data_IF_767710673710
#
_entry.id   IF_767710673710
#
_cell.length_a   1.000
_cell.length_b   1.000
_cell.length_c   1.000
_cell.angle_alpha   90.00
_cell.angle_beta   90.00
_cell.angle_gamma   90.00
#
_symmetry.space_group_name_H-M   'P 1'
#
loop_
_entity.id
_entity.type
_entity.pdbx_description
1 polymer ?
#
# COMPACT_ATOMS: atom_id res chain seq x y z
N UNK A 1 -35.31 9.61 10.49
CA UNK A 1 -35.57 11.00 11.04
C UNK A 1 -34.34 12.25 11.26
N UNK A 2 -33.66 11.60 12.51
CA UNK A 2 -32.37 11.96 12.93
C UNK A 2 -31.43 12.74 11.83
N UNK A 3 -31.00 11.69 10.72
CA UNK A 3 -30.02 11.59 9.76
C UNK A 3 -30.68 12.77 8.71
N UNK A 4 -32.04 12.91 8.84
CA UNK A 4 -32.72 14.11 7.91
C UNK A 4 -32.93 15.29 8.78
N UNK A 5 -32.83 15.77 9.95
CA UNK A 5 -32.90 16.90 11.08
C UNK A 5 -31.11 16.94 10.55
N UNK A 6 -30.42 16.54 10.97
CA UNK A 6 -28.70 16.17 11.23
C UNK A 6 -28.31 16.75 9.89
N UNK A 7 -28.62 16.81 8.47
CA UNK A 7 -28.43 16.79 7.53
C UNK A 7 -28.67 18.56 7.05
N UNK A 8 -30.22 18.76 7.62
CA UNK A 8 -30.51 20.51 7.28
C UNK A 8 -30.14 21.47 8.57
N UNK A 9 -29.15 20.57 9.84
CA UNK A 9 -28.70 21.66 10.50
C UNK A 9 -27.34 21.41 9.98
N UNK A 10 -26.96 21.00 9.29
CA UNK A 10 -25.32 20.93 8.77
C UNK A 10 -25.51 22.02 7.56
N UNK A 11 -26.33 21.87 6.54
CA UNK A 11 -26.51 22.56 5.37
C UNK A 11 -26.15 23.92 5.63
N UNK A 12 -26.55 24.62 6.44
CA UNK A 12 -26.28 26.33 6.13
C UNK A 12 -24.85 26.58 6.57
N UNK A 13 -24.12 25.09 7.54
CA UNK A 13 -22.53 25.34 7.97
C UNK A 13 -21.99 25.25 6.73
N UNK A 14 -22.09 23.92 5.78
CA UNK A 14 -22.08 23.93 4.84
C UNK A 14 -21.33 24.83 3.77
N UNK A 15 -22.42 25.53 3.89
CA UNK A 15 -22.59 26.16 2.69
C UNK A 15 -21.75 27.29 3.17
N UNK A 16 -21.42 28.12 4.37
CA UNK A 16 -20.88 28.97 4.60
C UNK A 16 -19.30 28.48 4.56
N UNK A 17 -18.81 27.47 5.08
CA UNK A 17 -17.25 27.36 5.12
C UNK A 17 -16.57 26.29 4.25
N UNK A 18 -17.32 25.22 3.29
CA UNK A 18 -16.74 24.99 2.46
C UNK A 18 -16.22 25.70 1.58
N UNK A 19 -16.31 26.68 0.87
CA UNK A 19 -15.47 27.35 -0.18
C UNK A 19 -14.13 28.28 0.47
N UNK A 20 -14.57 28.43 1.55
CA UNK A 20 -13.01 29.66 2.26
C UNK A 20 -12.34 28.02 2.87
N UNK A 21 -12.76 27.39 3.18
CA UNK A 21 -11.82 26.25 3.73
C UNK A 21 -11.32 24.99 2.25
N UNK A 22 -12.03 25.10 1.66
CA UNK A 22 -11.53 24.34 0.17
C UNK A 22 -10.66 25.72 -0.58
N UNK A 23 -10.64 26.65 -0.76
CA UNK A 23 -9.66 27.81 -0.94
C UNK A 23 -8.24 27.25 -0.13
N UNK A 24 -8.22 27.49 1.72
CA UNK A 24 -7.22 27.19 2.27
C UNK A 24 -6.59 25.61 1.96
N UNK A 25 -7.69 24.62 2.18
CA UNK A 25 -6.77 23.22 1.08
C UNK A 25 -6.63 23.05 -0.02
N UNK A 26 -6.45 23.97 -0.80
CA UNK A 26 -5.93 24.01 -2.17
C UNK A 26 -4.25 24.62 -1.83
N UNK A 27 -4.63 25.76 -1.33
CA UNK A 27 -3.00 26.29 -0.76
C UNK A 27 -2.10 25.68 -0.40
N UNK A 28 -2.58 24.87 0.31
CA UNK A 28 -1.84 24.15 1.35
C UNK A 28 -1.62 22.48 0.83
N UNK A 29 -2.89 22.02 -0.27
CA UNK A 29 -2.47 20.85 -1.17
C UNK A 29 -1.16 21.21 -1.96
N UNK A 30 -0.20 20.21 -1.04
CA UNK A 30 1.19 19.71 -1.83
C UNK A 30 1.18 18.31 -2.47
N UNK A 31 1.54 18.60 -3.89
CA UNK A 31 2.15 17.99 -4.45
C UNK A 31 3.42 16.74 -4.10
N UNK A 32 3.57 15.81 -4.40
CA UNK A 32 4.36 14.64 -3.86
C UNK A 32 6.18 15.59 -4.10
N UNK A 33 6.97 15.86 -3.03
CA UNK A 33 8.24 16.75 -3.02
C UNK A 33 9.56 15.68 -3.44
N UNK A 34 9.95 15.32 -3.93
CA UNK A 34 11.16 14.53 -4.51
C UNK A 34 11.89 14.39 -3.37
N UNK A 35 12.18 15.14 -2.72
CA UNK A 35 13.92 15.66 -1.69
C UNK A 35 13.24 15.18 -0.32
N UNK A 36 12.06 15.13 -0.01
CA UNK A 36 11.27 15.01 1.21
C UNK A 36 11.00 13.22 0.87
N UNK A 37 10.42 13.05 -0.19
CA UNK A 37 9.99 11.95 -0.22
C UNK A 37 11.41 10.92 0.20
N UNK A 38 12.83 11.39 -1.02
CA UNK A 38 13.99 10.41 -1.10
C UNK A 38 14.77 10.55 0.62
N UNK A 39 14.66 11.64 1.08
CA UNK A 39 14.81 11.68 2.67
C UNK A 39 14.28 10.90 3.31
N UNK A 40 13.07 10.65 3.96
CA UNK A 40 12.16 10.24 4.26
C UNK A 40 12.17 8.72 4.46
N UNK A 41 12.49 8.29 3.15
CA UNK A 41 12.65 6.98 2.95
C UNK A 41 13.77 6.29 3.19
N UNK A 42 14.99 7.15 2.83
CA UNK A 42 16.35 6.61 2.87
C UNK A 42 16.78 6.82 4.89
N UNK A 43 16.00 7.55 5.89
CA UNK A 43 16.16 7.91 7.26
C UNK A 43 15.59 6.83 7.88
N UNK A 44 14.09 6.33 7.24
CA UNK A 44 13.18 4.81 7.90
C UNK A 44 13.95 3.92 7.28
N UNK A 45 14.21 3.78 6.65
CA UNK A 45 14.99 2.81 5.76
C UNK A 45 16.80 1.88 6.87
N UNK A 46 17.48 3.60 7.16
CA UNK A 46 18.77 3.23 7.54
C UNK A 46 18.15 3.16 8.99
N UNK A 47 17.30 3.64 9.58
CA UNK A 47 16.83 3.71 10.97
C UNK A 47 16.36 2.15 11.27
N UNK A 48 15.67 1.53 10.70
CA UNK A 48 15.28 -0.23 10.95
C UNK A 48 16.45 -0.93 10.36
N UNK A 49 17.32 -1.02 9.23
CA UNK A 49 18.56 -1.76 8.99
C UNK A 49 19.74 -1.55 9.43
N UNK A 50 19.93 -0.52 10.44
CA UNK A 50 21.29 -0.21 11.28
C UNK A 50 21.42 0.15 11.99
N UNK A 51 20.18 0.51 13.30
CA UNK A 51 19.74 0.91 14.57
C UNK A 51 19.52 -0.47 15.13
N UNK A 52 19.92 -1.16 16.57
CA UNK A 52 19.91 -1.71 17.18
C UNK A 52 18.26 -1.80 17.82
N UNK A 53 17.67 -0.23 17.89
CA UNK A 53 16.19 -0.22 18.62
C UNK A 53 15.42 1.08 17.96
N UNK A 54 14.98 0.52 16.62
CA UNK A 54 14.60 1.23 15.77
C UNK A 54 13.35 2.17 16.38
N UNK A 55 13.42 3.50 15.96
CA UNK A 55 11.96 4.32 16.17
C UNK A 55 11.02 3.98 15.00
N UNK A 56 11.34 3.93 14.03
CA UNK A 56 10.28 3.73 12.48
C UNK A 56 10.12 2.66 12.13
N UNK A 57 10.42 1.33 12.70
CA UNK A 57 9.89 0.20 12.61
C UNK A 57 10.67 -1.08 13.16
N UNK A 58 10.17 -2.13 12.30
CA UNK A 58 11.09 -3.02 12.97
C UNK A 58 11.53 -4.17 11.24
N UNK A 59 12.52 -5.16 11.77
CA UNK A 59 13.62 -5.57 10.72
C UNK A 59 12.84 -7.23 11.19
N UNK A 60 12.60 -7.86 10.37
CA UNK A 60 12.63 -9.34 10.38
C UNK A 60 12.89 -10.24 9.35
N UNK A 61 14.17 -11.42 10.04
CA UNK A 61 14.81 -12.34 8.94
C UNK A 61 13.96 -12.63 8.87
N UNK A 62 13.57 -13.59 7.21
CA UNK A 62 12.37 -14.62 7.00
C UNK A 62 12.72 -14.81 5.95
N UNK A 63 12.84 -16.46 5.58
CA UNK A 63 12.50 -17.29 4.44
C UNK A 63 11.58 -17.72 3.19
N UNK A 64 11.73 -16.95 1.99
CA UNK A 64 10.18 -17.05 1.47
C UNK A 64 10.43 -18.55 1.04
N UNK A 65 11.56 -19.47 1.36
CA UNK A 65 11.11 -21.24 0.89
C UNK A 65 9.87 -21.79 1.92
N UNK A 66 10.32 -20.99 3.12
CA UNK A 66 8.93 -21.57 4.23
C UNK A 66 8.15 -20.96 4.74
N UNK A 67 8.15 -19.38 3.77
CA UNK A 67 6.87 -18.62 4.70
C UNK A 67 6.30 -17.86 3.46
N UNK A 68 4.82 -18.00 3.33
CA UNK A 68 3.86 -17.20 2.08
C UNK A 68 3.62 -15.63 2.68
N UNK A 69 3.24 -14.83 2.27
CA UNK A 69 2.74 -13.66 2.66
C UNK A 69 1.86 -12.46 1.53
N UNK A 70 0.99 -12.03 2.15
CA UNK A 70 -0.16 -11.62 1.76
C UNK A 70 -0.38 -10.09 2.03
N UNK A 71 -0.03 -8.93 1.35
CA UNK A 71 0.47 -7.29 1.68
C UNK A 71 -0.84 -6.84 1.00
N UNK A 72 -1.62 -6.51 1.92
CA UNK A 72 -3.11 -5.15 1.59
C UNK A 72 -2.90 -3.91 2.45
N UNK A 73 -3.45 -2.95 1.68
CA UNK A 73 -3.43 -1.75 1.98
C UNK A 73 -4.92 -1.04 1.60
N UNK A 74 -4.66 0.14 2.66
CA UNK A 74 -5.88 0.89 1.81
C UNK A 74 -7.25 0.45 2.17
N UNK A 75 -7.41 -0.48 3.11
CA UNK A 75 -8.95 -0.50 3.68
C UNK A 75 -10.05 0.48 3.64
N UNK A 76 -9.50 1.52 4.79
CA UNK A 76 -10.36 2.53 4.74
C UNK A 76 -12.11 1.67 5.69
N UNK A 77 -11.56 1.04 6.40
CA UNK A 77 -12.84 0.44 7.12
C UNK A 77 -13.41 1.49 7.71
N UNK A 78 -14.93 1.61 7.52
CA UNK A 78 -15.91 2.75 8.22
C UNK A 78 -17.28 2.30 8.79
N UNK A 79 -18.24 2.91 9.16
CA UNK A 79 -19.44 2.74 9.88
C UNK A 79 -20.44 1.92 8.54
N UNK A 80 -20.42 1.72 7.81
CA UNK A 80 -21.04 1.00 6.65
C UNK A 80 -22.21 2.16 5.94
N UNK A 81 -22.15 3.24 6.56
CA UNK A 81 -23.09 3.88 5.85
C UNK A 81 -22.72 4.43 4.90
N UNK A 82 -23.60 5.31 4.07
CA UNK A 82 -23.12 5.55 2.61
C UNK A 82 -21.49 6.15 2.22
N UNK A 83 -21.08 6.85 2.87
CA UNK A 83 -19.28 7.22 2.98
C UNK A 83 -17.92 6.38 3.23
N UNK A 84 -18.68 4.81 3.49
CA UNK A 84 -18.17 3.70 3.81
C UNK A 84 -18.05 2.70 2.45
N UNK A 85 -16.48 2.94 2.02
CA UNK A 85 -16.43 2.59 0.96
C UNK A 85 -16.20 1.27 0.82
N UNK A 86 -14.94 0.94 2.17
CA UNK A 86 -14.64 -0.46 2.52
C UNK A 86 -16.02 -1.54 2.26
N UNK A 87 -17.23 -1.24 2.92
CA UNK A 87 -18.31 -1.75 3.33
C UNK A 87 -18.82 -2.73 1.73
N UNK A 88 -18.25 -2.39 0.50
CA UNK A 88 -18.31 -3.21 -0.87
C UNK A 88 -17.54 -3.93 -0.83
N UNK A 89 -16.43 -4.24 -0.34
CA UNK A 89 -14.95 -4.47 -0.25
C UNK A 89 -14.81 -5.71 0.73
N UNK A 90 -15.43 -5.68 1.69
CA UNK A 90 -15.31 -6.34 2.95
C UNK A 90 -15.85 -7.97 2.65
N UNK A 91 -16.75 -8.48 1.82
CA UNK A 91 -16.61 -9.89 1.88
C UNK A 91 -15.55 -10.39 0.93
N UNK A 92 -14.56 -9.74 -0.19
CA UNK A 92 -13.61 -10.09 -0.68
C UNK A 92 -12.88 -10.15 0.08
N UNK A 93 -12.30 -9.01 0.87
CA UNK A 93 -11.61 -9.02 2.06
C UNK A 93 -11.57 -10.33 2.75
N UNK A 94 -12.81 -10.72 3.54
CA UNK A 94 -12.94 -11.26 4.73
C UNK A 94 -12.79 -13.04 3.59
N UNK A 95 -12.80 -12.79 2.83
CA UNK A 95 -12.79 -14.71 1.50
C UNK A 95 -11.02 -14.42 1.43
N UNK A 96 -10.36 -13.29 0.95
CA UNK A 96 -8.93 -13.57 1.16
C UNK A 96 -8.29 -13.62 2.75
N UNK A 97 -8.84 -13.13 3.39
CA UNK A 97 -8.16 -13.40 4.92
C UNK A 97 -8.49 -15.18 5.03
N UNK A 98 -9.56 -15.88 4.61
CA UNK A 98 -9.70 -16.73 5.35
C UNK A 98 -8.76 -17.74 4.60
N UNK A 99 -8.60 -17.56 2.92
CA UNK A 99 -7.67 -17.90 2.11
C UNK A 99 -5.91 -18.44 2.81
N UNK A 100 -5.65 -17.05 3.27
CA UNK A 100 -4.45 -16.79 3.80
C UNK A 100 -4.37 -17.38 5.09
N UNK A 101 -5.19 -17.12 6.03
CA UNK A 101 -4.80 -17.97 7.04
C UNK A 101 -4.82 -19.52 7.04
N UNK A 102 -5.64 -19.88 6.33
CA UNK A 102 -6.03 -21.45 5.67
C UNK A 102 -4.60 -21.92 5.39
N UNK A 103 -3.59 -21.23 4.53
CA UNK A 103 -2.48 -21.34 3.98
C UNK A 103 -1.48 -21.21 4.64
N UNK A 104 -1.61 -20.79 5.87
CA UNK A 104 -0.57 -20.42 7.19
C UNK A 104 -0.15 -19.15 6.45
N UNK A 105 -0.09 -17.86 5.96
CA UNK A 105 0.61 -17.27 5.35
C UNK A 105 0.86 -16.31 6.60
N UNK A 106 1.59 -14.85 6.18
CA UNK A 106 1.53 -13.97 6.88
C UNK A 106 0.86 -12.93 6.40
N UNK A 107 0.81 -11.87 7.50
CA UNK A 107 -0.52 -10.70 6.55
C UNK A 107 0.35 -9.32 7.39
N UNK A 108 0.90 -8.97 5.71
CA UNK A 108 1.32 -7.57 6.30
C UNK A 108 0.24 -6.38 6.12
N UNK A 109 -0.14 -5.47 6.83
CA UNK A 109 -1.12 -4.75 6.57
C UNK A 109 -0.28 -3.23 6.33
N UNK A 110 -0.25 -2.85 4.99
CA UNK A 110 0.58 -1.47 4.91
C UNK A 110 -0.69 -0.09 5.46
N UNK A 111 -1.09 -0.15 6.25
CA UNK A 111 -1.86 1.11 6.61
C UNK A 111 -3.15 1.51 6.16
N UNK A 112 -3.79 2.56 5.86
CA UNK A 112 -5.06 3.42 5.82
C UNK A 112 -6.06 2.22 6.08
N UNK A 113 -6.05 1.21 6.92
CA UNK A 113 -7.12 0.24 7.30
C UNK A 113 -8.22 0.80 7.58
N UNK A 114 -8.30 1.82 8.64
CA UNK A 114 -9.37 2.00 9.40
C UNK A 114 -9.38 3.65 9.02
N UNK A 115 -10.31 4.00 8.71
CA UNK A 115 -11.39 5.59 7.91
C UNK A 115 -11.17 6.51 9.11
N UNK A 116 -9.98 6.67 9.96
CA UNK A 116 -10.26 7.59 11.68
C UNK A 116 -10.43 9.70 10.88
N UNK A 117 -10.42 9.71 9.78
CA UNK A 117 -10.54 10.97 9.53
C UNK A 117 -12.40 11.33 9.28
N UNK A 118 -13.05 10.53 8.79
CA UNK A 118 -13.87 10.19 8.63
C UNK A 118 -15.29 9.43 9.61
N UNK A 119 -14.49 8.50 10.36
CA UNK A 119 -15.73 8.01 11.32
C UNK A 119 -15.00 7.82 12.59
N UNK A 120 -15.22 7.61 13.89
CA UNK A 120 -14.97 7.70 15.31
C UNK A 120 -14.57 6.29 15.75
N UNK A 121 -13.22 5.85 16.59
CA UNK A 121 -12.96 4.20 16.70
C UNK A 121 -14.04 3.39 17.64
N UNK A 122 -15.05 4.51 18.13
CA UNK A 122 -16.30 3.00 18.47
C UNK A 122 -17.15 2.78 17.75
N UNK A 123 -17.24 3.51 16.47
CA UNK A 123 -18.13 2.97 15.31
C UNK A 123 -17.32 2.16 14.87
N UNK A 124 -16.42 2.21 14.06
CA UNK A 124 -15.18 1.64 13.35
C UNK A 124 -15.29 -0.21 14.26
N UNK A 125 -15.02 0.00 15.63
CA UNK A 125 -15.30 -1.44 15.95
C UNK A 125 -16.13 -1.86 15.62
N UNK A 126 -17.20 -1.23 16.44
CA UNK A 126 -18.57 -1.52 16.60
C UNK A 126 -19.19 -2.43 15.21
N UNK A 127 -18.58 -2.23 13.74
CA UNK A 127 -19.31 -2.00 12.51
C UNK A 127 -18.43 -3.13 11.81
N UNK A 128 -17.19 -3.74 12.57
CA UNK A 128 -15.64 -4.37 11.54
C UNK A 128 -15.57 -5.66 12.33
N UNK A 129 -16.50 -5.65 13.49
CA UNK A 129 -15.87 -7.16 14.03
C UNK A 129 -15.23 -8.38 13.51
N UNK A 130 -16.44 -8.71 12.70
CA UNK A 130 -15.93 -9.59 11.66
C UNK A 130 -14.27 -9.43 10.64
N UNK A 131 -14.14 -8.41 10.82
CA UNK A 131 -12.67 -8.29 9.81
C UNK A 131 -12.06 -8.43 10.57
N UNK A 132 -11.96 -7.78 12.11
CA UNK A 132 -10.79 -7.74 13.51
C UNK A 132 -10.90 -8.80 13.32
N UNK A 133 -12.12 -10.55 13.66
CA UNK A 133 -11.94 -11.48 14.04
C UNK A 133 -11.02 -12.12 12.90
N UNK A 134 -11.19 -12.23 11.76
CA UNK A 134 -10.48 -12.59 10.94
C UNK A 134 -8.86 -11.98 10.81
N UNK A 135 -8.79 -10.84 11.12
CA UNK A 135 -7.12 -10.47 11.46
C UNK A 135 -6.64 -11.02 12.51
N UNK A 136 -7.41 -11.15 13.79
CA UNK A 136 -6.66 -11.68 15.05
C UNK A 136 -6.63 -12.75 14.54
N UNK A 137 -7.19 -14.16 13.52
CA UNK A 137 -6.09 -15.38 13.61
C UNK A 137 -4.63 -15.48 13.41
N UNK A 138 -4.55 -14.44 12.17
CA UNK A 138 -2.82 -14.25 11.86
C UNK A 138 -2.46 -13.57 13.15
N UNK A 139 -2.45 -12.44 14.18
CA UNK A 139 -2.22 -12.70 15.56
C UNK A 139 -1.89 -13.13 16.40
N UNK A 140 -2.87 -13.94 16.73
CA UNK A 140 -2.91 -15.25 17.40
C UNK A 140 -1.50 -16.01 17.12
N UNK A 141 -1.31 -16.49 15.83
CA UNK A 141 -0.42 -17.45 15.16
C UNK A 141 0.77 -16.47 15.14
N UNK A 142 1.24 -15.23 15.59
CA UNK A 142 1.90 -14.32 15.49
C UNK A 142 2.62 -13.96 14.05
N UNK A 143 1.66 -13.85 13.24
CA UNK A 143 1.91 -14.07 11.74
C UNK A 143 1.28 -12.25 10.94
N UNK A 144 1.08 -11.29 11.88
CA UNK A 144 -0.05 -10.39 11.50
C UNK A 144 1.15 -9.48 11.94
N UNK A 145 1.58 -8.49 10.57
CA UNK A 145 2.28 -7.27 11.02
C UNK A 145 1.68 -5.88 10.01
N UNK A 146 1.35 -4.43 11.26
CA UNK A 146 0.63 -3.39 10.78
C UNK A 146 1.52 -2.37 10.46
N UNK A 147 1.50 -1.78 9.78
CA UNK A 147 1.99 -0.32 9.51
C UNK A 147 1.44 0.36 9.61
N UNK A 148 1.27 2.04 10.04
CA UNK A 148 0.14 3.01 9.62
C UNK A 148 0.18 3.87 8.34
N UNK A 149 -0.80 4.27 8.11
CA UNK A 149 -1.12 5.22 6.94
C UNK A 149 -1.46 6.70 7.08
N UNK A 150 -1.52 7.52 6.22
CA UNK A 150 -1.98 8.61 7.05
C UNK A 150 -3.66 8.97 7.61
N UNK A 151 -4.15 7.99 7.31
CA UNK A 151 -5.21 8.05 7.63
C UNK A 151 -5.55 7.04 9.32
N UNK A 152 -4.63 6.61 9.34
CA UNK A 152 -4.66 5.70 10.55
C UNK A 152 -3.62 6.03 11.84
N UNK A 153 -3.30 7.44 11.52
CA UNK A 153 -2.63 8.31 12.42
C UNK A 153 -2.50 8.18 14.19
N UNK A 154 -4.03 8.04 14.04
CA UNK A 154 -4.65 8.12 15.78
C UNK A 154 -4.21 6.72 16.55
N UNK A 155 -3.59 5.69 15.50
CA UNK A 155 -2.48 4.80 16.18
C UNK A 155 -1.32 5.08 16.87
N UNK A 156 -1.14 6.16 16.06
CA UNK A 156 0.48 6.63 16.25
C UNK A 156 0.54 7.54 17.68
N UNK A 157 -0.50 8.23 17.83
CA UNK A 157 -0.79 9.50 18.57
C UNK A 157 -1.61 9.01 19.63
N UNK A 158 -2.63 7.98 19.83
CA UNK A 158 -3.55 8.62 20.62
C UNK A 158 -3.20 7.31 21.85
N UNK A 159 -3.11 8.03 23.21
CA UNK A 159 -2.94 7.22 24.35
C UNK A 159 -3.17 5.76 24.78
N UNK A 160 -4.73 5.82 24.15
CA UNK A 160 -5.67 4.89 24.02
C UNK A 160 -5.11 3.74 23.19
N UNK A 161 -4.42 4.49 21.96
CA UNK A 161 -4.28 3.19 20.82
C UNK A 161 -3.76 1.28 21.33
N UNK A 162 -3.57 1.58 22.26
CA UNK A 162 -2.84 0.18 22.74
C UNK A 162 -4.21 -0.30 23.58
N UNK A 163 -4.91 -0.05 24.58
CA UNK A 163 -6.31 -0.33 24.90
C UNK A 163 -6.93 -0.97 23.55
N UNK A 164 -7.22 -0.20 22.94
CA UNK A 164 -7.90 -0.08 21.89
C UNK A 164 -7.52 -1.69 20.72
N UNK A 165 -6.68 -1.78 20.52
CA UNK A 165 -5.55 -2.86 19.69
C UNK A 165 -5.78 -3.83 20.93
N UNK A 166 -5.52 -4.18 21.84
CA UNK A 166 -5.60 -5.39 22.97
C UNK A 166 -7.30 -5.76 23.24
N UNK A 167 -8.23 -5.07 23.33
CA UNK A 167 -10.05 -5.21 23.19
C UNK A 167 -9.85 -5.97 21.51
N UNK A 168 -9.63 -5.76 20.55
CA UNK A 168 -9.86 -6.25 19.08
C UNK A 168 -8.91 -7.48 18.91
N UNK A 169 -7.53 -7.54 18.97
CA UNK A 169 -6.74 -8.65 18.78
C UNK A 169 -6.59 -9.39 19.87
N UNK A 170 -7.13 -9.57 21.41
CA UNK A 170 -6.51 -9.62 22.88
C UNK A 170 -5.18 -10.17 22.98
N UNK A 171 -4.18 -9.53 21.90
CA UNK A 171 -2.59 -9.15 22.12
C UNK A 171 -1.92 -8.26 21.72
N UNK A 172 -1.05 -7.28 22.51
CA UNK A 172 -0.50 -6.52 22.04
C UNK A 172 0.29 -6.40 20.44
N UNK A 173 -0.56 -6.07 19.81
CA UNK A 173 0.12 -5.71 18.01
C UNK A 173 0.87 -4.34 18.13
N UNK A 174 2.18 -4.36 17.42
CA UNK A 174 2.82 -3.32 17.43
C UNK A 174 2.03 -2.34 15.73
N UNK A 175 2.23 -1.03 16.08
CA UNK A 175 1.65 -0.81 14.92
C UNK A 175 2.80 -0.08 14.46
N UNK A 176 4.09 -0.09 13.19
CA UNK A 176 4.89 0.85 12.92
C UNK A 176 5.07 2.00 11.72
N UNK A 177 5.82 2.59 11.62
CA UNK A 177 5.69 3.35 10.03
C UNK A 177 6.29 2.76 9.17
N UNK A 178 7.31 1.68 9.42
CA UNK A 178 7.60 0.63 8.20
C UNK A 178 7.68 -0.68 8.63
N UNK A 179 7.82 -1.77 7.65
CA UNK A 179 8.82 -3.03 8.21
C UNK A 179 9.59 -3.23 7.26
N UNK A 180 10.82 -3.60 7.17
CA UNK A 180 11.82 -4.18 6.54
C UNK A 180 12.19 -5.96 6.76
N UNK A 181 11.49 -6.84 5.45
CA UNK A 181 11.72 -7.89 5.58
C UNK A 181 12.76 -8.65 4.47
N UNK A 182 13.85 -9.38 5.56
CA UNK A 182 14.92 -9.03 5.09
C UNK A 182 15.03 -11.04 5.14
N UNK A 183 15.15 -11.11 3.50
CA UNK A 183 15.17 -12.29 3.02
C UNK A 183 16.41 -13.13 2.13
N UNK A 184 17.03 -13.63 3.16
CA UNK A 184 18.12 -14.62 3.72
C UNK A 184 18.62 -15.40 2.02
N UNK A 185 19.61 -14.98 0.68
CA UNK A 185 20.18 -15.65 -0.30
C UNK A 185 21.22 -16.52 -0.11
N UNK A 186 21.90 -16.61 1.40
CA UNK A 186 22.74 -17.34 1.83
C UNK A 186 24.45 -16.52 1.20
N UNK A 187 25.65 -16.94 2.09
CA UNK A 187 26.83 -16.40 1.93
C UNK A 187 26.45 -14.47 2.01
N UNK A 188 25.93 -13.98 2.95
CA UNK A 188 25.90 -13.34 4.11
C UNK A 188 24.90 -12.28 2.77
N UNK A 189 24.84 -13.12 1.51
CA UNK A 189 23.36 -12.23 0.74
C UNK A 189 22.40 -11.68 1.20
N UNK A 190 21.38 -10.78 1.02
CA UNK A 190 19.72 -10.75 0.85
C UNK A 190 19.14 -10.23 0.19
N UNK A 191 17.65 -9.94 0.19
CA UNK A 191 16.97 -8.81 -0.46
C UNK A 191 16.14 -8.50 0.57
N UNK A 192 15.53 -6.81 0.94
CA UNK A 192 15.13 -6.71 1.77
C UNK A 192 14.21 -6.00 0.95
N UNK A 193 12.94 -6.70 1.54
CA UNK A 193 11.41 -6.44 1.23
C UNK A 193 11.20 -4.89 1.84
N UNK A 194 11.24 -3.81 1.36
CA UNK A 194 11.27 -2.30 2.37
C UNK A 194 9.38 -1.90 2.34
N UNK A 195 8.81 -2.21 3.57
CA UNK A 195 6.76 -2.56 3.36
C UNK A 195 6.84 -1.53 3.50
N UNK A 196 6.53 0.33 3.05
CA UNK A 196 5.97 1.21 3.44
C UNK A 196 3.83 1.48 3.11
N UNK A 197 3.11 2.41 3.95
CA UNK A 197 2.12 3.47 3.27
C UNK A 197 2.61 3.83 2.18
N UNK A 198 3.58 4.78 2.18
CA UNK A 198 3.66 5.39 0.60
C UNK A 198 3.35 7.05 1.31
N UNK A 199 2.79 7.50 2.08
CA UNK A 199 2.67 8.76 2.78
C UNK A 199 3.75 9.14 2.71
N UNK A 200 5.25 8.44 2.82
CA UNK A 200 6.41 9.18 3.68
C UNK A 200 7.41 10.37 2.23
N UNK A 201 7.65 11.29 3.14
CA UNK A 201 7.76 12.94 2.71
C UNK A 201 6.86 13.32 2.69
N UNK A 202 5.16 12.76 2.96
CA UNK A 202 4.55 14.60 2.81
C UNK A 202 4.74 14.74 4.23
N UNK A 203 4.76 16.54 4.24
CA UNK A 203 5.04 17.24 5.68
C UNK A 203 3.93 17.02 5.94
N UNK A 204 2.56 16.51 5.79
CA UNK A 204 1.21 17.05 6.98
C UNK A 204 1.47 15.48 7.80
N UNK A 205 2.05 14.28 7.08
CA UNK A 205 1.36 13.05 7.42
C UNK A 205 2.90 12.85 8.32
N UNK A 206 4.22 13.29 7.73
CA UNK A 206 5.20 12.94 8.39
C UNK A 206 5.79 14.11 9.60
N UNK A 207 4.72 15.25 9.86
CA UNK A 207 5.17 16.24 10.32
C UNK A 207 5.76 16.38 11.50
N UNK A 208 5.82 17.19 12.43
CA UNK A 208 6.26 17.17 14.06
C UNK A 208 4.85 16.97 14.83
N UNK A 209 4.92 15.88 15.64
CA UNK A 209 3.75 15.59 16.55
C UNK A 209 2.23 16.78 16.82
N UNK A 210 2.15 17.95 16.53
CA UNK A 210 1.84 19.03 16.47
C UNK A 210 0.86 18.61 15.04
N UNK A 211 1.55 18.60 13.72
CA UNK A 211 1.31 18.65 12.81
C UNK A 211 0.27 17.64 12.36
N UNK A 212 0.43 16.16 13.06
CA UNK A 212 0.13 14.68 12.51
C UNK A 212 -1.04 14.79 13.51
N UNK A 213 -1.14 15.39 14.98
CA UNK A 213 -2.48 15.74 15.51
C UNK A 213 -3.68 16.52 15.31
N UNK A 214 -2.79 17.50 14.39
CA UNK A 214 -4.03 18.54 13.71
C UNK A 214 -4.92 17.76 12.40
N UNK A 215 -3.29 17.10 11.83
CA UNK A 215 -4.65 16.73 10.77
C UNK A 215 -5.16 15.30 11.19
N UNK A 216 -4.96 14.57 12.03
CA UNK A 216 -5.65 13.56 12.92
C UNK A 216 -7.12 14.27 13.41
N UNK A 217 -6.90 15.18 13.91
CA UNK A 217 -7.99 15.05 15.14
C UNK A 217 -9.03 16.36 14.72
N UNK A 218 -8.28 17.37 13.79
CA UNK A 218 -9.02 18.92 13.59
C UNK A 218 -9.14 18.75 12.09
N UNK A 219 -7.87 18.47 11.02
CA UNK A 219 -8.28 18.49 9.44
C UNK A 219 -9.03 17.71 8.65
N UNK A 220 -8.88 16.43 8.72
CA UNK A 220 -9.33 14.88 8.59
C UNK A 220 -11.11 15.18 8.98
N UNK A 221 -10.94 15.06 10.16
CA UNK A 221 -12.83 15.19 10.18
C UNK A 221 -13.56 16.28 9.90
N UNK A 222 -13.09 17.69 9.77
CA UNK A 222 -13.14 18.82 9.00
C UNK A 222 -13.75 18.85 7.85
N UNK A 223 -12.75 18.25 6.86
CA UNK A 223 -12.67 17.80 5.59
C UNK A 223 -13.79 16.79 5.18
N UNK A 224 -13.86 15.79 6.03
CA UNK A 224 -14.82 15.26 5.61
C UNK A 224 -16.07 15.73 6.44
N UNK A 225 -16.42 16.43 7.28
CA UNK A 225 -17.54 16.93 7.38
C UNK A 225 -18.08 18.13 6.61
N UNK A 226 -17.26 18.40 5.71
CA UNK A 226 -17.90 19.79 4.64
C UNK A 226 -18.22 19.32 3.33
N UNK A 227 -17.78 17.38 3.36
CA UNK A 227 -17.54 17.31 2.01
C UNK A 227 -16.33 17.50 0.65
N UNK A 228 -15.69 18.15 1.66
CA UNK A 228 -14.73 18.60 0.53
C UNK A 228 -13.58 17.60 -0.15
N UNK A 229 -13.93 17.59 -1.46
CA UNK A 229 -12.74 17.34 -2.26
C UNK A 229 -12.23 18.09 -2.94
N UNK A 230 -10.60 18.34 -2.96
CA UNK A 230 -10.01 18.95 -3.20
C UNK A 230 -8.92 18.72 -4.66
N UNK A 231 -9.17 17.40 -4.98
CA UNK A 231 -8.56 16.99 -6.06
C UNK A 231 -9.59 16.69 -7.01
N UNK A 232 -9.50 17.31 -8.62
CA UNK A 232 -10.01 16.60 -9.54
C UNK A 232 -9.51 15.51 -9.84
N UNK A 233 -10.41 14.55 -10.56
CA UNK A 233 -10.09 13.25 -11.27
C UNK A 233 -8.52 13.54 -12.11
N UNK A 234 -8.40 14.13 -12.58
CA UNK A 234 -7.22 14.53 -13.75
C UNK A 234 -6.03 14.81 -12.40
N UNK A 235 -6.20 15.90 -12.08
CA UNK A 235 -5.12 15.99 -10.98
C UNK A 235 -4.43 15.05 -9.70
N UNK A 236 -5.33 14.04 -9.68
CA UNK A 236 -5.40 13.32 -8.49
C UNK A 236 -4.84 12.09 -9.30
N UNK A 237 -5.19 12.20 -10.53
CA UNK A 237 -4.57 10.72 -11.30
C UNK A 237 -2.87 11.31 -11.75
N UNK A 238 -2.65 12.92 -12.29
CA UNK A 238 -1.33 12.61 -12.19
C UNK A 238 -0.49 13.03 -10.77
N UNK A 239 -1.02 13.70 -9.72
CA UNK A 239 -0.29 13.23 -8.46
C UNK A 239 -0.09 11.86 -7.89
N UNK A 240 -0.60 10.86 -8.34
CA UNK A 240 -0.85 9.79 -8.16
C UNK A 240 0.67 8.91 -9.05
N UNK A 241 0.30 9.58 -10.42
CA UNK A 241 1.47 8.45 -10.85
C UNK A 241 2.81 9.75 -10.27
N UNK A 242 2.73 10.57 -10.76
CA UNK A 242 4.30 11.16 -9.92
C UNK A 242 4.38 10.81 -8.88
N UNK A 243 4.02 10.17 -7.89
CA UNK A 243 3.80 9.84 -6.95
C UNK A 243 4.70 8.48 -6.29
N UNK A 244 4.10 7.58 -7.34
CA UNK A 244 4.68 6.36 -7.60
C UNK A 244 5.93 6.22 -8.48
N UNK A 245 5.90 7.58 -9.43
CA UNK A 245 7.32 7.56 -9.94
C UNK A 245 8.27 8.13 -9.14
N UNK A 246 8.50 8.75 -8.07
CA UNK A 246 9.36 9.02 -6.92
C UNK A 246 9.71 8.37 -6.11
N UNK A 247 8.68 7.05 -5.59
CA UNK A 247 9.16 5.85 -5.15
C UNK A 247 9.81 4.57 -6.25
N UNK A 248 9.34 4.47 -7.31
CA UNK A 248 10.37 3.80 -8.29
C UNK A 248 11.81 4.82 -8.30
N UNK A 249 11.92 5.52 -8.43
CA UNK A 249 13.23 6.67 -8.59
C UNK A 249 14.08 6.41 -7.69
N UNK A 250 13.61 6.49 -6.50
CA UNK A 250 14.01 6.32 -4.70
C UNK A 250 14.33 4.52 -4.82
N UNK A 251 13.39 3.65 -4.55
CA UNK A 251 13.73 2.17 -5.01
C UNK A 251 14.79 1.94 -5.76
N UNK A 252 15.01 2.23 -7.07
CA UNK A 252 16.27 2.14 -8.02
C UNK A 252 17.43 1.99 -7.83
N UNK A 253 17.57 3.34 -7.17
CA UNK A 253 19.20 3.88 -6.26
C UNK A 253 19.69 3.41 -5.10
N UNK A 254 18.66 2.00 -4.94
CA UNK A 254 19.25 1.24 -3.29
C UNK A 254 19.42 0.17 -4.45
N UNK A 255 20.31 -0.97 -3.19
CA UNK A 255 21.21 -1.70 -3.81
C UNK A 255 20.30 -3.49 -2.85
N UNK A 256 20.16 -4.04 -3.61
CA UNK A 256 19.67 -5.41 -3.03
C UNK A 256 17.82 -5.26 -1.68
N UNK A 257 17.27 -3.92 -2.78
CA UNK A 257 15.74 -3.11 -2.04
C UNK A 257 14.36 -3.44 -2.82
N UNK A 258 13.78 -4.12 -2.26
CA UNK A 258 12.25 -4.13 -2.86
C UNK A 258 11.50 -3.10 -2.02
N UNK A 259 10.69 -2.07 -2.59
CA UNK A 259 9.95 -0.93 -2.18
C UNK A 259 8.50 -1.79 -2.51
N UNK A 260 7.56 -1.67 -1.57
CA UNK A 260 6.14 -2.24 -1.80
C UNK A 260 5.61 -1.20 -0.51
N UNK A 261 4.81 -0.60 -1.47
CA UNK A 261 3.67 0.40 -0.80
C UNK A 261 2.27 0.75 -1.21
N UNK A 262 1.38 1.33 -0.44
CA UNK A 262 0.02 1.52 -1.02
C UNK A 262 0.09 3.15 -1.24
N UNK A 263 -1.14 3.49 -0.73
CA UNK A 263 -1.55 5.05 -0.81
C UNK A 263 -1.83 5.73 -2.17
N UNK A 264 -1.32 5.39 -3.42
CA UNK A 264 -2.52 5.79 -4.40
C UNK A 264 -3.55 4.93 -4.96
N UNK A 265 -3.41 3.85 -4.63
CA UNK A 265 -4.95 3.15 -5.09
C UNK A 265 -4.59 2.54 -5.78
N UNK A 266 -3.54 2.63 -6.87
CA UNK A 266 -3.21 2.45 -8.42
C UNK A 266 -2.68 1.42 -7.87
N UNK A 267 -2.51 0.12 -8.79
CA UNK A 267 -1.69 -1.15 -8.15
C UNK A 267 -0.65 -1.01 -9.62
N UNK A 268 0.61 -1.45 -8.85
CA UNK A 268 1.86 -1.27 -9.30
C UNK A 268 2.47 -2.68 -9.23
N UNK A 269 3.02 -3.21 -10.52
CA UNK A 269 3.96 -4.58 -10.26
C UNK A 269 5.20 -4.36 -11.10
N UNK A 270 6.29 -4.09 -10.07
CA UNK A 270 7.89 -4.07 -10.77
C UNK A 270 8.28 -3.06 -11.64
N UNK A 271 7.21 -2.18 -11.58
CA UNK A 271 7.71 -1.00 -12.45
C UNK A 271 6.90 0.02 -13.88
N UNK A 272 5.80 1.12 -14.07
CA UNK A 272 5.17 1.45 -15.06
C UNK A 272 5.70 1.05 -16.43
N UNK A 273 7.79 0.91 -16.40
CA UNK A 273 8.62 1.26 -17.16
C UNK A 273 8.99 -0.12 -17.79
N UNK A 274 8.58 -1.47 -17.02
CA UNK A 274 8.43 -3.13 -17.39
C UNK A 274 8.47 -3.37 -18.49
N UNK A 275 6.93 -3.08 -19.10
CA UNK A 275 6.11 -3.18 -20.24
C UNK A 275 6.89 -2.59 -21.52
N UNK A 276 7.54 -1.72 -21.13
CA UNK A 276 8.31 -0.79 -21.85
C UNK A 276 9.76 -1.51 -22.79
N UNK A 277 10.34 -1.78 -21.36
CA UNK A 277 11.28 -2.52 -21.72
C UNK A 277 11.40 -4.18 -22.57
N UNK A 278 10.21 -4.80 -21.58
CA UNK A 278 10.36 -6.19 -22.40
C UNK A 278 9.59 -5.79 -23.60
N UNK A 279 8.95 -5.06 -24.01
CA UNK A 279 8.97 -4.14 -25.90
C UNK A 279 9.83 -3.86 -26.26
N UNK A 280 10.79 -3.26 -25.55
CA UNK A 280 12.16 -2.90 -26.28
C UNK A 280 13.13 -3.92 -26.89
N UNK A 281 13.51 -4.80 -25.80
CA UNK A 281 14.04 -5.89 -25.65
C UNK A 281 13.29 -7.11 -26.62
N UNK A 282 11.73 -7.35 -27.06
CA UNK A 282 11.29 -7.89 -27.73
C UNK A 282 11.95 -7.28 -29.43
N UNK A 283 11.19 -5.71 -29.49
CA UNK A 283 12.01 -5.78 -30.89
C UNK A 283 13.28 -5.88 -30.74
N UNK A 284 14.72 -5.76 -30.21
CA UNK A 284 15.99 -6.03 -30.45
C UNK A 284 16.28 -7.56 -30.96
N UNK A 285 14.79 -8.52 -30.09
CA UNK A 285 15.36 -9.72 -30.04
C UNK A 285 14.75 -10.56 -31.92
N UNK A 286 13.61 -9.72 -32.02
CA UNK A 286 13.39 -9.60 -33.20
C UNK A 286 14.05 -9.23 -34.45
N UNK A 287 14.67 -8.23 -34.11
CA UNK A 287 15.96 -7.44 -35.19
C UNK A 287 17.24 -8.51 -35.42
N UNK A 288 17.63 -9.31 -34.15
CA UNK A 288 18.46 -10.53 -33.93
C UNK A 288 17.67 -11.54 -34.20
N UNK A 289 16.86 -11.95 -34.86
CA UNK A 289 15.91 -13.37 -35.25
C UNK A 289 16.43 -14.34 -34.09
N UNK A 290 16.37 -14.45 -33.14
CA UNK A 290 16.71 -14.83 -31.49
C UNK A 290 15.33 -15.40 -31.35
N UNK A 291 14.85 -16.13 -31.85
CA UNK A 291 13.46 -17.26 -31.72
C UNK A 291 13.11 -17.59 -30.44
N UNK A 292 14.02 -18.29 -29.38
CA UNK A 292 13.86 -18.51 -27.71
C UNK A 292 13.61 -17.59 -27.42
N UNK A 293 14.20 -16.11 -27.41
CA UNK A 293 14.04 -15.20 -26.52
C UNK A 293 12.87 -14.83 -26.94
N UNK A 294 12.56 -14.43 -28.36
CA UNK A 294 11.48 -13.76 -28.81
C UNK A 294 10.01 -14.80 -27.76
N UNK A 295 10.25 -16.10 -27.93
CA UNK A 295 8.63 -16.35 -27.31
C UNK A 295 8.43 -16.14 -26.22
N UNK A 296 9.96 -16.06 -25.15
CA UNK A 296 9.45 -16.00 -23.61
C UNK A 296 9.37 -14.67 -23.84
N UNK A 297 9.71 -13.66 -24.25
CA UNK A 297 9.48 -12.25 -23.95
C UNK A 297 7.86 -11.66 -24.52
N UNK A 298 7.55 -12.52 -25.76
CA UNK A 298 6.23 -12.21 -26.16
C UNK A 298 4.82 -13.38 -24.93
N UNK A 299 5.54 -14.03 -24.02
CA UNK A 299 4.73 -14.64 -22.96
C UNK A 299 5.04 -14.10 -21.54
N UNK A 300 6.06 -13.31 -21.42
CA UNK A 300 6.17 -11.97 -20.70
C UNK A 300 5.50 -11.27 -20.79
N UNK A 301 5.34 -10.30 -21.99
CA UNK A 301 4.87 -9.27 -22.34
C UNK A 301 2.76 -9.65 -22.09
N UNK A 302 2.58 -10.86 -22.39
CA UNK A 302 0.96 -11.23 -22.16
C UNK A 302 0.81 -11.43 -20.83
N UNK A 303 1.78 -11.93 -19.80
CA UNK A 303 1.75 -11.80 -18.44
C UNK A 303 1.41 -10.48 -17.86
N UNK A 304 1.77 -9.26 -18.30
CA UNK A 304 1.67 -8.03 -17.98
C UNK A 304 0.30 -7.14 -18.45
N UNK A 305 -0.57 -6.68 -18.01
CA UNK A 305 -2.04 -6.03 -18.17
C UNK A 305 -1.77 -4.83 -18.15
N UNK A 306 -0.38 -3.69 -17.39
CA UNK A 306 -0.18 -2.79 -16.96
C UNK A 306 -1.02 -1.43 -17.69
N UNK A 307 -1.37 -0.49 -17.04
CA UNK A 307 -1.96 0.48 -17.40
C UNK A 307 -1.16 1.83 -17.65
N UNK A 308 0.05 1.46 -18.19
CA UNK A 308 0.73 2.85 -18.87
C UNK A 308 1.54 2.96 -19.65
N UNK A 309 1.19 3.58 -20.79
CA UNK A 309 1.79 4.53 -21.87
C UNK A 309 2.95 5.47 -21.74
N UNK A 310 2.82 6.44 -20.57
CA UNK A 310 3.78 7.36 -20.29
C UNK A 310 5.53 6.76 -20.84
N UNK A 311 6.12 7.29 -21.79
CA UNK A 311 7.36 7.22 -21.55
C UNK A 311 8.58 7.28 -20.88
N UNK A 312 9.42 6.74 -20.45
CA UNK A 312 10.28 7.11 -19.33
C UNK A 312 11.41 7.67 -20.31
N UNK A 313 11.44 8.19 -20.45
CA UNK A 313 13.03 8.63 -21.28
C UNK A 313 13.67 9.00 -20.22
N UNK A 314 15.36 8.59 -19.99
CA UNK A 314 16.82 8.27 -19.61
C UNK A 314 16.42 7.69 -18.41
N UNK A 315 15.76 6.83 -18.11
CA UNK A 315 16.12 5.49 -16.35
C UNK A 315 17.46 4.74 -16.80
N UNK A 316 18.21 4.51 -16.33
CA UNK A 316 19.35 3.26 -16.20
C UNK A 316 18.52 1.88 -16.55
N UNK A 317 19.24 0.91 -16.33
CA UNK A 317 18.70 -0.43 -17.28
C UNK A 317 17.38 -0.60 -15.85
N UNK A 318 16.83 -1.15 -16.17
CA UNK A 318 15.61 -1.82 -15.63
C UNK A 318 15.90 -2.51 -14.17
N UNK A 319 15.07 -2.38 -12.92
CA UNK A 319 14.84 -3.20 -12.01
C UNK A 319 13.73 -2.94 -11.33
N UNK A 320 13.07 -4.28 -10.92
CA UNK A 320 11.94 -4.23 -10.42
C UNK A 320 11.67 -3.98 -8.90
N UNK A 321 11.84 -3.17 -8.67
CA UNK A 321 12.38 -2.70 -7.11
C UNK A 321 11.11 -2.27 -6.69
N UNK A 322 10.09 -1.65 -7.35
CA UNK A 322 8.89 -0.76 -6.54
C UNK A 322 7.35 -1.25 -7.36
N UNK A 323 6.66 -2.15 -5.72
CA UNK A 323 5.30 -2.35 -6.17
C UNK A 323 4.66 -1.72 -5.55
N UNK A 324 3.01 -1.34 -5.98
CA UNK A 324 2.13 -0.85 -5.30
C UNK A 324 0.91 -1.66 -5.20
N UNK A 325 0.27 -1.97 -3.97
CA UNK A 325 -0.57 -3.30 -3.76
C UNK A 325 -2.04 -2.58 -3.88
N UNK A 326 -2.27 -1.80 -4.17
CA UNK A 326 -3.50 -1.03 -4.89
C UNK A 326 -4.36 -0.34 -3.82
N UNK A 327 -5.51 -1.06 -3.70
CA UNK A 327 -6.70 -0.39 -2.78
C UNK A 327 -7.29 -2.22 -2.40
N UNK A 328 -8.17 -1.93 -0.82
CA UNK A 328 -9.24 -3.03 -0.61
C UNK A 328 -10.45 -1.88 -0.73
N UNK A 329 -10.28 -1.15 -1.81
CA UNK A 329 -12.02 -0.22 -1.33
C UNK A 329 -12.04 0.07 -3.04
N UNK A 330 -12.23 -0.44 -4.24
CA UNK A 330 -12.28 -0.58 -5.47
C UNK A 330 -13.80 -0.22 -5.31
N UNK A 331 -14.78 0.41 -6.31
CA UNK A 331 -15.95 0.94 -6.25
C UNK A 331 -16.77 -0.57 -6.92
N UNK A 332 -16.64 -1.33 -7.49
CA UNK A 332 -16.89 -2.12 -8.00
C UNK A 332 -16.91 -3.34 -6.54
N UNK A 333 -15.98 -3.16 -5.53
CA UNK A 333 -15.95 -4.23 -4.48
C UNK A 333 -14.78 -4.93 -4.69
N UNK A 334 -13.80 -4.62 -5.65
CA UNK A 334 -12.57 -5.67 -5.69
C UNK A 334 -12.00 -5.13 -4.99
N UNK A 335 -10.67 -5.90 -4.18
CA UNK A 335 -9.66 -5.52 -3.78
C UNK A 335 -8.12 -5.86 -4.46
N UNK A 336 -7.06 -5.83 -3.89
CA UNK A 336 -5.91 -6.44 -4.69
C UNK A 336 -5.04 -6.28 -3.17
N UNK A 337 -3.84 -7.30 -3.65
CA UNK A 337 -2.79 -7.30 -3.19
C UNK A 337 -1.65 -8.03 -3.59
N UNK A 338 -0.17 -7.72 -2.51
CA UNK A 338 0.70 -8.85 -3.32
C UNK A 338 1.08 -9.71 -2.94
N UNK A 339 1.08 -10.71 -3.20
CA UNK A 339 0.90 -12.57 -3.18
C UNK A 339 2.64 -12.66 -3.03
N UNK A 340 3.04 -13.12 -1.64
CA UNK A 340 4.24 -13.80 -1.73
C UNK A 340 4.90 -15.22 -1.54
N UNK A 341 4.25 -15.79 -2.64
CA UNK A 341 4.50 -17.53 -2.15
C UNK A 341 5.00 -18.84 -3.36
N UNK A 342 4.97 -19.34 -2.99
CA UNK A 342 5.29 -20.80 -4.32
C UNK A 342 6.26 -20.29 -4.87
N UNK A 343 7.75 -19.56 -4.69
CA UNK A 343 8.72 -18.72 -5.65
C UNK A 343 8.11 -17.96 -6.12
N UNK A 344 7.01 -17.12 -6.38
CA UNK A 344 6.66 -15.89 -6.83
C UNK A 344 6.33 -15.00 -6.08
N UNK A 345 6.32 -13.91 -6.86
CA UNK A 345 5.76 -12.63 -6.16
C UNK A 345 4.57 -12.42 -7.18
N UNK A 346 3.46 -12.19 -6.45
CA UNK A 346 2.00 -12.03 -7.86
C UNK A 346 1.47 -10.47 -7.07
N UNK A 347 0.96 -9.76 -8.20
CA UNK A 347 -0.63 -9.46 -7.88
C UNK A 347 -1.84 -9.59 -8.46
N UNK A 348 -2.34 -10.27 -6.99
CA UNK A 348 -3.73 -11.16 -6.59
C UNK A 348 -4.94 -10.13 -6.38
N UNK A 349 -5.98 -10.16 -7.29
CA UNK A 349 -7.42 -9.62 -7.08
C UNK A 349 -8.36 -10.45 -6.75
N UNK A 350 -9.11 -10.04 -5.53
CA UNK A 350 -10.47 -10.37 -5.15
C UNK A 350 -11.69 -9.87 -5.74
N UNK A 351 -12.46 -10.65 -6.07
CA UNK A 351 -13.78 -10.13 -6.81
C UNK A 351 -14.50 -10.93 -6.49
N UNK A 352 -16.29 -11.05 -6.48
CA UNK A 352 -17.01 -11.55 -6.37
C UNK A 352 -18.17 -11.48 -7.84
N UNK A 353 -18.17 -12.04 -8.85
CA UNK A 353 -19.22 -12.03 -10.04
C UNK A 353 -19.97 -12.79 -10.08
N UNK A 354 -20.52 -13.58 -8.68
CA UNK A 354 -21.50 -13.40 -8.88
C UNK A 354 -21.60 -15.52 -8.42
N UNK A 355 -20.87 -15.93 -7.98
CA UNK A 355 -20.18 -17.44 -7.66
C UNK A 355 -19.83 -17.22 -6.29
N UNK A 356 -19.88 -16.26 -5.71
CA UNK A 356 -18.52 -16.32 -4.36
C UNK A 356 -17.61 -15.26 -4.45
N UNK A 357 -16.83 -14.90 -3.80
CA UNK A 357 -14.79 -14.41 -3.71
C UNK A 357 -14.45 -15.38 -4.59
N UNK A 358 -13.65 -14.80 -5.62
CA UNK A 358 -12.86 -15.18 -6.10
C UNK A 358 -11.29 -14.94 -6.05
N UNK A 359 -10.36 -15.85 -6.02
CA UNK A 359 -8.78 -14.76 -6.07
C UNK A 359 -8.39 -15.24 -7.72
N UNK A 360 -8.13 -14.10 -8.50
CA UNK A 360 -7.37 -13.98 -10.10
C UNK A 360 -5.86 -13.65 -9.51
N UNK A 361 -5.60 -13.90 -10.44
CA UNK A 361 -3.47 -13.84 -10.18
C UNK A 361 -3.52 -12.52 -11.47
N UNK A 362 -3.53 -11.32 -11.51
CA UNK A 362 -3.21 -10.57 -12.54
C UNK A 362 -1.77 -10.52 -13.12
N UNK A 363 -0.68 -10.57 -12.21
CA UNK A 363 0.71 -10.38 -13.00
C UNK A 363 1.23 -11.24 -11.93
N UNK A 364 2.37 -11.93 -12.60
CA UNK A 364 3.51 -12.61 -11.53
C UNK A 364 5.03 -12.54 -11.98
N UNK A 365 6.17 -12.90 -10.64
CA UNK A 365 7.15 -12.79 -11.49
C UNK A 365 7.80 -13.40 -10.19
N UNK A 366 8.61 -14.72 -10.57
CA UNK A 366 9.78 -15.51 -10.08
C UNK A 366 10.26 -14.82 -9.43
N UNK A 367 10.95 -15.40 -7.83
CA UNK A 367 11.39 -15.56 -6.99
C UNK A 367 13.12 -15.22 -7.80
N UNK A 368 13.61 -16.43 -8.48
CA UNK A 368 14.44 -16.75 -9.18
C UNK A 368 15.09 -15.77 -10.23
N UNK A 369 14.04 -14.87 -10.98
CA UNK A 369 14.13 -13.63 -11.71
C UNK A 369 14.41 -12.68 -10.89
N UNK A 370 14.03 -12.31 -9.88
CA UNK A 370 14.37 -11.08 -8.69
C UNK A 370 15.70 -11.40 -8.15
N UNK A 371 16.08 -13.03 -7.68
CA UNK A 371 17.46 -13.54 -6.98
C UNK A 371 18.61 -12.89 -8.74
N UNK A 372 18.57 -13.05 -9.23
CA UNK A 372 19.46 -13.31 -10.60
C UNK A 372 19.60 -11.17 -11.04
N UNK A 373 18.43 -10.62 -10.73
CA UNK A 373 18.44 -9.11 -11.11
C UNK A 373 19.23 -8.60 -9.91
N UNK A 374 18.78 -8.61 -8.59
CA UNK A 374 19.30 -7.92 -7.26
C UNK A 374 21.01 -9.18 -6.99
N UNK A 375 21.69 -10.09 -7.17
CA UNK A 375 22.42 -10.73 -6.62
C UNK A 375 23.49 -11.62 -7.48
N UNK A 376 23.23 -11.25 -8.77
CA UNK A 376 23.72 -12.05 -10.00
C UNK A 376 24.18 -10.26 -10.88
N UNK A 377 25.70 -9.96 -10.59
CA UNK A 377 25.51 -8.64 -11.86
C UNK A 377 25.59 -9.78 -12.93
N UNK A 378 25.26 -8.86 -14.03
CA UNK A 378 24.86 -9.66 -15.65
C UNK A 378 26.13 -8.61 -16.10
N UNK A 379 27.41 -9.89 -15.99
CA UNK A 379 28.72 -9.32 -16.38
C UNK A 379 29.62 -8.57 -15.37
N UNK A 380 30.57 -9.49 -14.67
CA UNK A 380 31.79 -8.87 -14.32
C UNK A 380 32.63 -9.83 -15.37
#
# INVERSE_FOLDING_TARGET
>A
MLDKVLAWLKAPIVFLLKKPVQRFAKKISSSPNREAVFHRLSEMYKDITENPQPKDGALYEMNLQDNSFIIFSDLHKGNRKRRDEFRFSEKNYLAALDHYDKKGSYYINLGDSEELWKFNIFSILQHNKETFEAEKRFVKRNAFFKVYGNHDLFWEIDPFSKMYRWQVYEKPVNIYGAIVVRVPFGKGKYIDVFCTHGHQGDKRSDGNKFSIWFVAYIWGPLQSFLDININTPAVSKSEKTLHNRLMYEWSQLQDNVVLVTGHTHQPIFHSYSHLQHLRAQLEEAKSRQDVDKVKDLEERIERHPSQCTLGVQDLPKYKPTYFNVGCCCYSDGSITGIEIADGFVRLVKWQDEGKGSEREVLEELPLSEMREMFLEKVGE
#
